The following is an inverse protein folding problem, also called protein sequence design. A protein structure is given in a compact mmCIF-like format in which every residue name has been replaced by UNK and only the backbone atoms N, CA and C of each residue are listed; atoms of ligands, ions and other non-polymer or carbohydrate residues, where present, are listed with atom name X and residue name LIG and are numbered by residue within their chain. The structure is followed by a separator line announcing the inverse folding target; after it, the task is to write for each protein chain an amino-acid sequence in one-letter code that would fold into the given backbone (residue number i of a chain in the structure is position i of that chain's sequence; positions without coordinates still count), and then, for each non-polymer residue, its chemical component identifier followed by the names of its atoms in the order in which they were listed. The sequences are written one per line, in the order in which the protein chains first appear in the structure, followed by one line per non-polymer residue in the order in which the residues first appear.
data_IF_384363982646
#
_entry.id   IF_384363982646
#
_cell.length_a   1.000
_cell.length_b   1.000
_cell.length_c   1.000
_cell.angle_alpha   90.00
_cell.angle_beta   90.00
_cell.angle_gamma   90.00
#
_symmetry.space_group_name_H-M   'P 1'
#
loop_
_entity.id
_entity.type
_entity.pdbx_description
1 polymer ?
#
# COMPACT_ATOMS: atom_id res chain seq x y z
N UNK A 1 10.39 5.84 -7.39
CA UNK A 1 9.63 4.88 -6.48
C UNK A 1 10.80 3.84 -6.99
N UNK A 2 11.88 3.73 -5.72
CA UNK A 2 12.65 2.96 -6.26
C UNK A 2 12.70 1.73 -5.83
N UNK A 3 12.13 0.27 -6.67
CA UNK A 3 12.31 -0.51 -6.32
C UNK A 3 13.75 -1.59 -6.26
N UNK A 4 14.34 -0.86 -6.67
CA UNK A 4 15.78 -2.01 -6.86
C UNK A 4 17.03 -0.82 -6.19
N UNK A 5 17.84 -1.13 -5.38
CA UNK A 5 18.58 0.06 -4.72
C UNK A 5 19.77 -0.96 -4.38
N UNK A 6 21.04 -0.16 -4.36
CA UNK A 6 22.13 -0.40 -4.08
C UNK A 6 21.99 -0.58 -2.47
N UNK A 7 22.36 -1.76 -1.19
CA UNK A 7 21.91 -1.78 -0.06
C UNK A 7 23.90 -2.05 0.93
N UNK A 8 23.35 -2.27 1.95
CA UNK A 8 24.59 -2.34 2.54
C UNK A 8 24.08 -3.24 3.75
N UNK A 9 24.44 -4.20 4.36
CA UNK A 9 24.10 -5.13 5.12
C UNK A 9 24.91 -4.60 6.46
N UNK A 10 23.66 -4.05 7.50
CA UNK A 10 24.11 -3.87 8.68
C UNK A 10 24.09 -4.82 9.72
N UNK A 11 23.39 -5.64 9.61
CA UNK A 11 23.36 -6.85 10.93
C UNK A 11 22.96 -8.27 10.16
N UNK A 12 23.28 -9.39 10.59
CA UNK A 12 22.58 -10.50 10.63
C UNK A 12 22.25 -11.24 11.72
N UNK A 13 21.20 -12.22 11.74
CA UNK A 13 20.90 -12.70 13.07
C UNK A 13 20.29 -14.56 12.61
N UNK A 14 20.90 -15.56 13.06
CA UNK A 14 20.56 -16.85 13.04
C UNK A 14 19.06 -17.18 13.08
N UNK A 15 18.87 -17.83 12.52
CA UNK A 15 17.23 -18.52 12.63
C UNK A 15 17.03 -19.68 12.77
N UNK A 16 16.60 -19.71 13.77
CA UNK A 16 16.65 -21.34 14.96
C UNK A 16 16.17 -22.17 13.95
N UNK A 17 16.89 -23.44 14.05
CA UNK A 17 16.84 -24.36 13.29
C UNK A 17 17.14 -24.36 11.45
N UNK A 18 17.77 -23.42 11.56
CA UNK A 18 18.41 -22.97 9.87
C UNK A 18 19.78 -23.09 10.01
N UNK A 19 20.68 -23.88 8.89
CA UNK A 19 22.04 -23.98 8.41
C UNK A 19 22.80 -23.49 7.56
N UNK A 20 21.57 -23.06 6.80
CA UNK A 20 21.98 -22.54 5.40
C UNK A 20 21.33 -20.96 4.81
N UNK A 21 20.57 -20.18 5.93
CA UNK A 21 20.14 -19.46 5.72
C UNK A 21 20.10 -18.28 7.33
N UNK A 22 20.08 -16.96 6.93
CA UNK A 22 20.10 -16.26 8.05
C UNK A 22 19.16 -14.86 7.97
N UNK A 23 18.94 -14.51 8.92
CA UNK A 23 18.01 -12.85 8.79
C UNK A 23 18.93 -11.73 8.92
N UNK A 24 19.09 -10.84 7.75
CA UNK A 24 20.37 -9.79 7.23
C UNK A 24 18.76 -8.39 7.18
N UNK A 25 19.51 -7.54 8.35
CA UNK A 25 19.05 -6.29 7.79
C UNK A 25 20.02 -5.24 7.02
N UNK A 26 19.24 -4.59 6.27
CA UNK A 26 19.83 -3.80 4.61
C UNK A 26 19.86 -2.67 5.30
N UNK A 27 20.26 -1.42 5.08
CA UNK A 27 20.08 -0.09 5.22
C UNK A 27 20.35 0.15 3.38
N UNK A 28 19.38 0.93 2.75
CA UNK A 28 19.16 1.25 1.51
C UNK A 28 19.13 2.53 1.31
N UNK A 29 19.63 3.13 2.19
CA UNK A 29 20.21 4.87 2.15
C UNK A 29 18.83 5.32 2.90
N UNK A 30 18.09 6.20 1.59
CA UNK A 30 16.69 6.75 1.84
C UNK A 30 15.68 6.29 1.72
N UNK A 31 15.96 4.90 0.76
CA UNK A 31 14.83 4.00 0.94
C UNK A 31 14.54 3.10 2.46
N UNK A 32 15.15 3.72 3.85
CA UNK A 32 15.01 2.72 4.98
C UNK A 32 15.90 1.59 5.22
N UNK A 33 15.40 0.75 6.10
CA UNK A 33 15.98 -0.39 6.51
C UNK A 33 15.03 -1.21 6.58
N UNK A 34 15.47 -2.36 5.60
CA UNK A 34 14.14 -3.46 5.46
C UNK A 34 15.31 -4.93 5.49
N UNK A 35 14.64 -6.26 6.41
CA UNK A 35 14.81 -7.24 6.35
C UNK A 35 14.48 -8.48 5.58
N UNK A 36 15.62 -8.97 5.53
CA UNK A 36 15.11 -10.09 4.19
C UNK A 36 15.71 -11.72 4.62
N UNK A 37 15.83 -12.89 4.67
CA UNK A 37 16.34 -13.69 4.35
C UNK A 37 17.27 -14.06 3.69
N UNK A 38 18.75 -14.49 3.76
CA UNK A 38 19.83 -14.47 2.76
C UNK A 38 20.74 -15.76 3.42
N UNK A 39 21.41 -16.73 2.15
CA UNK A 39 22.44 -17.59 2.43
C UNK A 39 23.46 -16.87 3.32
N UNK A 40 24.22 -17.99 3.97
CA UNK A 40 25.12 -17.62 4.98
C UNK A 40 26.39 -17.02 4.16
N UNK A 41 26.62 -16.70 2.50
CA UNK A 41 27.86 -16.16 2.08
C UNK A 41 27.29 -14.45 2.42
N UNK A 42 26.04 -14.02 2.82
CA UNK A 42 26.00 -12.36 2.87
C UNK A 42 26.34 -12.58 4.48
N UNK A 43 27.28 -10.80 4.96
CA UNK A 43 27.45 -11.19 6.00
C UNK A 43 27.21 -9.24 6.06
N UNK A 44 27.39 -8.97 7.39
CA UNK A 44 27.23 -7.86 7.76
C UNK A 44 28.64 -6.69 7.58
N UNK A 45 28.30 -5.97 6.59
CA UNK A 45 29.21 -5.00 5.72
C UNK A 45 29.37 -4.85 4.38
N UNK A 46 28.73 -6.03 3.86
CA UNK A 46 28.33 -6.42 2.41
C UNK A 46 27.54 -5.72 1.76
N UNK A 47 27.87 -5.44 0.66
CA UNK A 47 27.20 -4.51 -0.80
C UNK A 47 26.43 -5.59 -0.91
N UNK A 48 24.98 -5.42 -1.09
CA UNK A 48 23.95 -6.18 -1.89
C UNK A 48 23.07 -5.13 -2.63
N UNK A 49 22.39 -6.27 -3.94
CA UNK A 49 21.14 -5.36 -4.27
C UNK A 49 20.20 -6.07 -3.32
N UNK A 50 19.02 -4.46 -3.02
CA UNK A 50 17.84 -4.82 -2.09
C UNK A 50 16.61 -4.97 -3.44
N UNK A 51 15.88 -5.85 -3.65
CA UNK A 51 14.53 -6.14 -4.12
C UNK A 51 13.71 -5.56 -2.79
N UNK A 52 12.83 -4.48 -3.31
CA UNK A 52 11.87 -4.36 -2.39
C UNK A 52 10.48 -4.45 -2.64
N UNK A 53 9.76 -4.44 -1.42
CA UNK A 53 8.04 -5.01 -1.72
C UNK A 53 7.58 -4.46 -2.85
N UNK A 54 6.91 -4.83 -3.80
CA UNK A 54 6.13 -5.52 -4.75
C UNK A 54 7.29 -4.38 -6.11
N UNK A 55 8.56 -4.75 -5.91
CA UNK A 55 9.17 -5.46 -7.07
C UNK A 55 8.67 -6.50 -7.84
N UNK A 56 8.79 -6.22 -9.18
CA UNK A 56 8.47 -7.81 -10.38
C UNK A 56 9.48 -7.38 -10.89
N UNK A 57 10.67 -8.52 -10.96
CA UNK A 57 11.97 -8.59 -11.64
C UNK A 57 12.05 -9.01 -12.49
N UNK A 58 13.10 -8.71 -13.50
CA UNK A 58 13.33 -9.61 -15.14
C UNK A 58 13.99 -10.88 -15.23
N UNK A 59 13.46 -11.85 -15.84
CA UNK A 59 13.93 -12.67 -15.78
C UNK A 59 16.03 -12.85 -16.02
N UNK A 60 16.66 -13.54 -14.71
CA UNK A 60 17.81 -13.72 -14.43
C UNK A 60 18.49 -14.71 -13.49
N UNK A 61 19.43 -15.43 -13.95
CA UNK A 61 20.60 -16.34 -13.79
C UNK A 61 20.48 -16.14 -12.44
N UNK A 62 20.76 -14.56 -11.94
CA UNK A 62 21.15 -14.05 -10.39
C UNK A 62 20.31 -14.71 -9.21
N UNK A 63 19.13 -14.29 -9.54
CA UNK A 63 17.98 -14.31 -9.12
C UNK A 63 16.61 -15.40 -9.40
N UNK A 64 17.22 -16.32 -10.36
CA UNK A 64 16.36 -17.46 -10.69
C UNK A 64 15.46 -18.50 -9.71
N UNK A 65 16.26 -18.12 -8.58
CA UNK A 65 14.79 -18.73 -7.35
C UNK A 65 13.93 -17.59 -7.43
N UNK A 66 13.36 -16.27 -8.14
CA UNK A 66 12.13 -16.26 -7.84
C UNK A 66 11.03 -16.73 -9.41
N UNK A 67 11.72 -17.25 -10.24
CA UNK A 67 10.49 -17.80 -10.78
C UNK A 67 9.58 -18.33 -10.34
N UNK A 68 9.95 -19.55 -9.28
CA UNK A 68 8.26 -20.02 -8.75
C UNK A 68 7.77 -19.00 -7.70
N UNK A 69 8.06 -17.47 -7.30
CA UNK A 69 7.10 -16.31 -7.44
C UNK A 69 7.16 -15.60 -8.17
N UNK A 70 6.96 -16.24 -9.64
CA UNK A 70 6.52 -15.10 -10.51
C UNK A 70 7.31 -13.83 -11.18
N UNK A 71 8.85 -13.91 -10.40
CA UNK A 71 9.79 -12.61 -10.00
C UNK A 71 8.83 -11.74 -9.46
N UNK A 72 7.88 -12.01 -8.74
CA UNK A 72 7.69 -10.79 -7.42
C UNK A 72 7.88 -11.01 -6.59
N UNK A 73 8.91 -9.56 -5.84
CA UNK A 73 8.89 -9.40 -4.58
C UNK A 73 7.60 -8.98 -3.73
N UNK A 74 7.51 -10.08 -2.49
CA UNK A 74 6.50 -10.18 -1.35
C UNK A 74 6.60 -10.63 -0.27
N UNK A 75 5.90 -10.07 0.71
CA UNK A 75 6.84 -11.02 1.73
C UNK A 75 6.41 -11.88 2.05
N UNK A 76 7.55 -13.06 2.42
CA UNK A 76 8.03 -14.28 2.53
C UNK A 76 8.44 -14.49 4.34
N UNK A 77 7.55 -15.98 4.78
CA UNK A 77 8.53 -16.33 5.78
C UNK A 77 9.35 -17.57 6.05
N UNK A 78 10.57 -17.79 6.22
CA UNK A 78 11.25 -18.64 6.58
C UNK A 78 11.24 -19.12 7.84
N UNK A 79 10.99 -20.38 8.23
CA UNK A 79 10.97 -20.86 9.33
C UNK A 79 10.78 -19.54 10.57
N UNK A 80 9.47 -19.06 10.49
CA UNK A 80 8.88 -18.64 10.90
C UNK A 80 9.24 -16.66 10.82
N UNK A 81 10.72 -16.48 10.48
CA UNK A 81 11.09 -14.95 10.35
C UNK A 81 10.84 -14.43 8.93
N UNK A 82 10.56 -12.91 9.60
CA UNK A 82 9.50 -12.42 7.98
C UNK A 82 11.02 -12.02 7.39
N UNK A 83 10.85 -12.06 5.77
CA UNK A 83 11.51 -11.71 4.79
C UNK A 83 10.53 -10.46 4.28
N UNK A 84 11.09 -8.96 4.06
CA UNK A 84 10.75 -7.99 3.42
C UNK A 84 10.64 -7.75 1.90
N UNK A 85 11.83 -8.43 1.96
CA UNK A 85 13.02 -7.77 0.54
C UNK A 85 13.57 -9.14 0.04
N UNK A 86 13.97 -8.73 -1.03
CA UNK A 86 14.45 -10.21 -1.54
C UNK A 86 16.77 -9.11 -1.98
N UNK A 87 17.29 -10.13 -1.19
CA UNK A 87 18.67 -9.68 -1.24
C UNK A 87 19.22 -10.77 -1.99
N UNK A 88 20.05 -9.88 -2.58
CA UNK A 88 21.26 -10.67 -3.50
C UNK A 88 22.57 -10.00 -3.64
N UNK A 89 23.92 -11.01 -3.63
CA UNK A 89 25.36 -9.95 -3.76
C UNK A 89 25.42 -9.11 -4.34
N UNK A 90 26.10 -8.33 -4.36
CA UNK A 90 26.36 -6.62 -5.50
C UNK A 90 27.48 -7.63 -6.39
N UNK A 91 27.24 -7.14 -7.44
CA UNK A 91 28.14 -7.57 -8.54
C UNK A 91 28.99 -6.76 -8.29
N UNK A 92 30.13 -6.96 -9.85
CA UNK A 92 31.21 -6.10 -9.98
C UNK A 92 31.15 -4.29 -10.76
N UNK A 93 30.08 -4.22 -10.95
CA UNK A 93 29.79 -2.73 -11.37
C UNK A 93 28.62 -2.01 -10.21
N UNK A 94 27.76 -2.78 -9.18
CA UNK A 94 27.38 -2.36 -7.92
C UNK A 94 27.87 -1.99 -6.70
N UNK A 95 28.89 -2.68 -6.83
CA UNK A 95 30.08 -2.74 -5.51
C UNK A 95 30.65 -1.32 -5.79
N UNK A 96 30.58 -0.45 -6.95
CA UNK A 96 30.99 0.78 -6.81
C UNK A 96 30.42 1.72 -6.62
N UNK A 97 29.15 1.40 -6.56
CA UNK A 97 28.09 2.42 -6.49
C UNK A 97 28.06 2.93 -4.89
N UNK A 98 27.58 3.71 -4.89
CA UNK A 98 27.17 4.51 -3.31
C UNK A 98 25.22 3.90 -2.70
N UNK A 99 26.00 3.45 -1.86
CA UNK A 99 24.63 3.07 -0.84
C UNK A 99 22.91 3.91 -1.14
N UNK A 100 22.21 2.95 -1.87
CA UNK A 100 20.96 3.95 -2.43
C UNK A 100 20.94 4.43 -3.42
N UNK A 101 21.96 3.91 -4.16
CA UNK A 101 21.95 4.15 -5.89
C UNK A 101 20.63 3.64 -6.19
N UNK A 102 20.23 3.94 -7.25
CA UNK A 102 18.78 3.08 -7.76
C UNK A 102 18.62 2.40 -8.72
N UNK A 103 18.41 1.42 -8.73
CA UNK A 103 18.56 0.39 -10.33
C UNK A 103 17.29 -0.03 -10.68
N UNK A 104 16.25 0.30 -9.97
CA UNK A 104 15.19 -0.10 -10.82
C UNK A 104 15.18 0.14 -12.38
N UNK A 105 15.50 1.37 -13.17
CA UNK A 105 15.29 1.31 -14.66
C UNK A 105 16.53 0.78 -15.21
N UNK A 106 17.57 0.30 -14.40
CA UNK A 106 18.99 -0.36 -15.27
C UNK A 106 18.96 -1.84 -14.87
N UNK A 107 17.87 -2.56 -14.11
CA UNK A 107 17.53 -3.92 -13.96
C UNK A 107 16.20 -4.32 -14.58
N UNK A 108 15.92 -3.49 -14.56
CA UNK A 108 14.41 -3.44 -15.84
C UNK A 108 13.33 -4.24 -14.48
N UNK A 109 13.47 -3.42 -13.74
CA UNK A 109 12.47 -4.01 -12.42
C UNK A 109 11.28 -2.94 -12.69
N UNK A 110 10.05 -3.44 -12.41
CA UNK A 110 8.44 -3.10 -12.74
C UNK A 110 8.29 -2.90 -11.08
N UNK A 111 7.06 -2.38 -10.87
CA UNK A 111 6.23 -2.15 -9.77
C UNK A 111 4.84 -3.16 -9.91
N UNK A 112 4.83 -4.17 -9.11
CA UNK A 112 3.87 -5.16 -9.48
C UNK A 112 2.06 -3.68 -9.44
N UNK A 113 1.30 -3.89 -10.25
CA UNK A 113 0.26 -3.67 -9.46
C UNK A 113 -0.60 -4.87 -10.44
N UNK A 114 -1.64 -4.81 -8.76
CA UNK A 114 -2.64 -6.17 -8.91
C UNK A 114 -3.83 -5.68 -10.14
N UNK A 115 -3.97 -6.61 -11.32
CA UNK A 115 -4.92 -6.27 -12.09
C UNK A 115 -6.32 -6.55 -11.73
N UNK A 116 -7.06 -5.61 -11.72
CA UNK A 116 -8.69 -5.56 -11.54
C UNK A 116 -9.19 -6.57 -12.59
N UNK A 117 -9.72 -8.34 -12.25
CA UNK A 117 -9.77 -8.69 -13.00
C UNK A 117 -11.27 -7.98 -14.27
N UNK A 118 -10.65 -8.11 -15.62
CA UNK A 118 -11.29 -7.77 -16.39
C UNK A 118 -12.83 -7.37 -16.53
N UNK A 119 -13.50 -8.87 -16.15
CA UNK A 119 -15.11 -8.96 -15.43
C UNK A 119 -15.69 -8.04 -14.86
N UNK A 120 -14.64 -7.21 -14.03
CA UNK A 120 -15.46 -6.16 -12.76
C UNK A 120 -14.77 -5.13 -12.98
N UNK A 121 -13.74 -4.95 -14.32
CA UNK A 121 -12.71 -3.53 -14.47
C UNK A 121 -13.97 -2.65 -15.09
N UNK A 122 -15.15 -2.59 -15.76
CA UNK A 122 -15.84 -1.78 -16.18
C UNK A 122 -15.15 -1.01 -17.55
N UNK A 123 -15.72 -0.46 -18.11
CA UNK A 123 -15.13 0.49 -19.48
C UNK A 123 -14.72 1.57 -19.06
N UNK A 124 -13.75 2.25 -19.81
CA UNK A 124 -13.00 3.41 -19.43
C UNK A 124 -13.53 4.48 -20.06
N UNK A 125 -13.89 5.70 -19.33
CA UNK A 125 -14.26 6.71 -19.58
C UNK A 125 -13.14 8.32 -20.02
N UNK A 126 -12.32 7.85 -18.59
CA UNK A 126 -11.12 8.78 -19.43
C UNK A 126 -9.63 8.48 -18.05
N UNK A 127 -8.95 9.43 -17.61
CA UNK A 127 -7.95 9.31 -17.09
C UNK A 127 -8.17 9.85 -15.68
N UNK A 128 -7.79 9.03 -14.65
CA UNK A 128 -8.19 9.50 -13.51
C UNK A 128 -7.70 10.87 -13.28
N UNK A 129 -8.34 11.99 -13.01
CA UNK A 129 -8.17 13.01 -12.91
C UNK A 129 -7.11 13.97 -11.79
N UNK A 130 -6.64 14.47 -12.47
CA UNK A 130 -5.03 15.28 -12.10
C UNK A 130 -5.61 16.32 -10.87
N UNK A 131 -6.66 16.79 -10.06
CA UNK A 131 -6.84 17.59 -9.48
C UNK A 131 -7.28 16.95 -8.12
N UNK A 132 -7.29 15.65 -8.01
CA UNK A 132 -7.74 14.65 -6.99
C UNK A 132 -6.28 13.73 -6.97
N UNK A 133 -5.28 13.79 -5.77
CA UNK A 133 -4.54 13.25 -4.94
C UNK A 133 -4.97 11.27 -5.85
N UNK A 134 -3.76 10.69 -5.80
CA UNK A 134 -4.24 9.07 -6.30
C UNK A 134 -3.89 8.27 -4.56
N UNK A 135 -4.55 7.38 -4.29
CA UNK A 135 -4.93 6.59 -3.10
C UNK A 135 -3.36 5.75 -3.11
N UNK A 136 -2.21 6.52 -3.11
CA UNK A 136 -0.63 6.05 -2.54
C UNK A 136 -0.24 6.26 -1.37
N UNK A 137 -0.33 6.09 -0.80
CA UNK A 137 0.29 5.78 0.74
C UNK A 137 1.87 5.32 0.52
N UNK A 138 2.45 6.00 1.30
CA UNK A 138 4.10 5.60 1.20
C UNK A 138 4.60 4.73 2.63
N UNK A 139 5.23 3.61 2.23
CA UNK A 139 5.34 2.53 3.13
C UNK A 139 6.53 3.75 4.46
N UNK A 140 6.17 3.52 5.57
CA UNK A 140 6.59 4.38 7.15
C UNK A 140 8.42 4.02 6.93
N UNK A 141 8.37 3.10 6.17
CA UNK A 141 10.29 2.44 6.20
C UNK A 141 11.10 3.56 5.41
N UNK A 142 9.83 4.51 4.24
CA UNK A 142 10.99 4.78 3.21
C UNK A 142 11.05 6.67 3.41
N UNK A 143 9.99 7.01 4.69
CA UNK A 143 10.07 8.17 5.31
C UNK A 143 11.54 8.38 5.80
N UNK A 144 12.00 9.31 5.26
CA UNK A 144 13.20 9.64 5.46
C UNK A 144 13.37 10.40 7.32
N UNK A 145 12.39 11.23 7.10
CA UNK A 145 12.48 12.47 8.83
C UNK A 145 10.87 12.12 9.18
N UNK A 146 10.58 10.62 9.09
CA UNK A 146 9.38 10.21 10.09
C UNK A 146 8.55 11.07 11.20
N UNK A 147 9.94 11.05 12.14
CA UNK A 147 9.66 12.03 13.63
C UNK A 147 9.03 13.21 13.23
N UNK A 148 9.90 14.07 12.34
CA UNK A 148 9.66 15.47 11.83
C UNK A 148 8.55 15.61 11.12
N UNK A 149 8.62 14.53 11.01
CA UNK A 149 6.85 14.82 10.06
C UNK A 149 5.40 14.48 11.08
N UNK A 150 5.69 13.67 11.65
CA UNK A 150 5.00 13.14 12.49
C UNK A 150 4.64 14.30 13.61
N UNK A 151 6.12 14.84 14.36
CA UNK A 151 6.07 16.16 15.69
C UNK A 151 4.87 16.99 15.85
N UNK A 152 4.11 16.79 16.60
CA UNK A 152 3.42 18.23 16.60
C UNK A 152 1.88 18.10 15.85
N UNK A 153 1.45 16.71 15.48
CA UNK A 153 0.52 16.53 14.81
C UNK A 153 -0.26 15.47 15.27
N UNK A 154 -1.32 15.40 15.34
CA UNK A 154 -2.47 14.25 15.83
C UNK A 154 -2.86 13.54 14.42
N UNK A 155 -3.00 12.19 14.85
CA UNK A 155 -2.83 11.38 13.65
C UNK A 155 -4.06 10.40 14.25
N UNK A 156 -4.47 9.70 12.69
CA UNK A 156 -5.57 8.12 13.00
C UNK A 156 -4.53 7.46 12.37
N UNK A 157 -4.37 6.30 12.90
CA UNK A 157 -4.48 5.12 12.42
C UNK A 157 -5.83 3.97 12.00
N UNK A 158 -5.81 3.33 10.62
CA UNK A 158 -7.06 2.76 10.21
C UNK A 158 -6.59 1.36 9.56
N UNK A 159 -7.45 0.47 9.45
CA UNK A 159 -7.31 -0.79 9.08
C UNK A 159 -6.85 -0.39 7.79
N UNK A 160 -5.74 -1.22 7.34
CA UNK A 160 -5.49 -1.41 5.13
C UNK A 160 -6.29 -2.13 4.96
N UNK A 161 -7.36 -2.33 4.32
CA UNK A 161 -8.17 -3.51 3.46
C UNK A 161 -7.41 -3.70 2.28
N UNK A 162 -7.35 -4.82 1.79
CA UNK A 162 -7.19 -5.59 0.79
C UNK A 162 -8.17 -5.56 -0.10
N UNK A 163 -8.70 -4.40 -0.83
CA UNK A 163 -9.86 -4.83 -2.24
C UNK A 163 -8.85 -3.39 -3.25
N UNK A 164 -9.94 -3.05 -4.02
CA UNK A 164 -9.75 -2.44 -4.85
C UNK A 164 -9.95 -0.70 -4.81
N UNK A 165 -8.57 0.17 -4.48
CA UNK A 165 -9.36 1.44 -4.34
C UNK A 165 -10.42 2.14 -5.20
N UNK A 166 -11.26 2.86 -5.10
CA UNK A 166 -12.03 4.00 -5.30
C UNK A 166 -12.45 5.59 -5.19
N UNK A 167 -12.63 6.15 -6.10
CA UNK A 167 -12.56 7.42 -5.49
C UNK A 167 -13.75 7.84 -6.63
N UNK A 168 -14.74 8.61 -5.82
CA UNK A 168 -15.93 9.44 -6.03
C UNK A 168 -16.11 10.60 -5.95
N UNK A 169 -16.37 11.60 -6.92
CA UNK A 169 -16.68 13.27 -6.87
C UNK A 169 -18.52 13.98 -7.68
N UNK A 170 -18.65 14.50 -6.95
CA UNK A 170 -20.19 14.81 -7.87
C UNK A 170 -19.80 16.38 -8.53
N UNK A 171 -20.33 16.31 -9.79
CA UNK A 171 -20.35 17.85 -10.12
C UNK A 171 -21.37 18.29 -10.98
N UNK A 172 -21.74 18.88 -12.39
CA UNK A 172 -22.68 19.40 -12.85
C UNK A 172 -23.61 18.40 -13.85
N UNK A 173 -22.40 17.02 -14.15
CA UNK A 173 -22.81 15.85 -14.82
C UNK A 173 -23.51 15.14 -14.12
N UNK A 174 -23.32 14.77 -12.60
CA UNK A 174 -23.64 13.97 -12.46
C UNK A 174 -22.47 13.18 -11.38
N UNK A 175 -22.38 11.69 -11.11
CA UNK A 175 -21.25 11.29 -10.13
C UNK A 175 -20.32 10.85 -11.39
N UNK A 176 -19.20 11.06 -11.02
CA UNK A 176 -17.92 10.59 -11.58
C UNK A 176 -17.36 9.36 -10.39
N UNK A 177 -17.21 8.22 -11.31
CA UNK A 177 -16.65 7.19 -10.08
C UNK A 177 -15.13 6.60 -10.87
N UNK A 178 -14.06 6.82 -10.19
CA UNK A 178 -12.64 6.30 -10.22
C UNK A 178 -12.48 4.72 -9.43
N UNK A 179 -11.80 4.40 -10.71
CA UNK A 179 -10.69 2.50 -10.30
C UNK A 179 -9.69 3.38 -9.65
N UNK A 180 -8.09 2.99 -9.26
CA UNK A 180 -7.20 4.00 -9.00
C UNK A 180 -6.30 4.71 -9.54
N UNK A 181 -6.90 4.36 -11.15
CA UNK A 181 -5.95 5.22 -12.52
C UNK A 181 -7.11 5.75 -13.11
N UNK A 182 -7.82 5.02 -13.18
CA UNK A 182 -9.10 5.55 -14.77
C UNK A 182 -10.35 6.08 -14.16
N UNK A 183 -11.04 6.99 -14.73
CA UNK A 183 -12.36 7.45 -14.80
C UNK A 183 -13.22 6.41 -15.47
N UNK A 184 -14.53 5.48 -14.50
CA UNK A 184 -14.98 4.46 -15.24
C UNK A 184 -16.46 5.17 -15.67
N UNK A 185 -16.92 4.01 -16.82
CA UNK A 185 -18.36 4.51 -17.71
C UNK A 185 -18.87 3.59 -16.16
N UNK A 186 -20.32 4.03 -15.83
CA UNK A 186 -21.62 3.24 -15.25
C UNK A 186 -22.08 1.52 -15.93
N UNK A 187 -22.23 1.40 -17.32
CA UNK A 187 -22.36 0.20 -17.85
C UNK A 187 -21.18 0.05 -19.45
N UNK A 188 -20.81 -0.98 -19.24
CA UNK A 188 -20.12 -1.02 -20.61
C UNK A 188 -20.91 -0.70 -21.69
N UNK A 189 -20.44 -1.31 -23.18
CA UNK A 189 -21.38 -1.33 -24.50
C UNK A 189 -22.17 -2.42 -24.23
N UNK A 190 -21.66 -3.56 -23.79
CA UNK A 190 -22.73 -4.85 -23.89
C UNK A 190 -23.51 -4.58 -22.39
N UNK A 191 -24.01 -3.68 -21.70
CA UNK A 191 -24.85 -3.02 -20.83
C UNK A 191 -24.36 -3.99 -19.03
N UNK A 192 -23.17 -4.39 -19.11
CA UNK A 192 -22.79 -4.99 -17.74
C UNK A 192 -22.06 -3.44 -17.43
N UNK A 193 -22.56 -3.64 -15.89
CA UNK A 193 -22.15 -2.90 -14.84
C UNK A 193 -20.55 -3.27 -14.27
N UNK A 194 -20.15 -2.92 -13.68
CA UNK A 194 -18.56 -2.83 -12.69
C UNK A 194 -18.99 -2.72 -11.12
N UNK A 195 -17.89 -3.21 -10.74
CA UNK A 195 -17.46 -3.01 -8.99
C UNK A 195 -17.74 -1.76 -8.34
N UNK A 196 -17.26 -0.99 -9.11
CA UNK A 196 -16.86 0.52 -8.40
C UNK A 196 -18.21 1.32 -8.63
N UNK A 197 -18.88 1.09 -9.77
CA UNK A 197 -20.45 1.68 -9.98
C UNK A 197 -21.32 1.33 -9.03
N UNK A 198 -21.46 -0.09 -9.18
CA UNK A 198 -22.27 -0.64 -7.95
C UNK A 198 -22.23 -0.75 -6.54
N UNK A 199 -21.25 -0.34 -6.25
CA UNK A 199 -20.35 -0.05 -4.69
C UNK A 199 -20.98 1.81 -4.62
N UNK A 200 -20.51 2.17 -5.34
CA UNK A 200 -21.21 3.76 -5.28
C UNK A 200 -22.66 4.10 -5.27
N UNK A 201 -23.59 3.08 -6.14
CA UNK A 201 -24.90 3.45 -6.03
C UNK A 201 -25.29 2.71 -4.87
N UNK A 202 -24.88 1.65 -4.36
CA UNK A 202 -25.11 0.81 -3.07
C UNK A 202 -25.40 1.30 -1.79
N UNK A 203 -24.87 2.47 -2.00
CA UNK A 203 -23.91 3.43 -0.89
C UNK A 203 -24.49 4.64 -0.79
N UNK A 204 -25.23 4.76 -2.10
CA UNK A 204 -25.90 6.21 -2.30
C UNK A 204 -24.67 6.96 -2.69
N UNK A 205 -23.79 7.25 -3.05
CA UNK A 205 -22.31 8.40 -2.65
C UNK A 205 -22.98 9.36 -4.18
N UNK A 206 -23.83 9.48 -5.25
CA UNK A 206 -24.48 10.39 -5.47
C UNK A 206 -24.56 11.99 -4.66
N UNK A 207 -25.12 11.27 -3.53
CA UNK A 207 -25.67 12.29 -2.74
C UNK A 207 -24.19 13.04 -2.14
N UNK A 208 -23.41 12.93 -2.21
CA UNK A 208 -21.90 13.24 -1.69
C UNK A 208 -22.03 14.87 -2.48
N UNK A 209 -21.95 16.01 -1.44
CA UNK A 209 -22.11 17.02 -1.95
C UNK A 209 -20.62 17.66 -2.73
N UNK A 210 -20.87 18.54 -3.62
CA UNK A 210 -20.02 19.04 -4.72
C UNK A 210 -18.77 19.45 -4.45
N UNK A 211 -17.63 19.73 -5.13
CA UNK A 211 -16.64 20.01 -3.83
C UNK A 211 -15.79 19.16 -3.16
N UNK A 212 -16.33 17.45 -2.81
CA UNK A 212 -15.75 16.97 -2.34
C UNK A 212 -15.04 15.36 -3.38
N UNK A 213 -14.17 14.86 -2.88
CA UNK A 213 -14.01 13.62 -3.55
C UNK A 213 -13.81 12.82 -2.39
N UNK A 214 -14.46 11.72 -2.56
CA UNK A 214 -14.09 10.37 -1.16
C UNK A 214 -13.62 9.37 -2.00
N UNK A 215 -12.57 8.96 -1.36
CA UNK A 215 -11.61 7.91 -1.32
C UNK A 215 -12.21 6.43 -0.42
N UNK A 216 -12.34 5.42 -1.00
CA UNK A 216 -13.02 4.46 -0.48
C UNK A 216 -12.01 2.67 -0.54
N UNK A 217 -11.94 2.15 -0.11
CA UNK A 217 -11.50 0.71 -0.42
C UNK A 217 -13.05 0.08 -0.85
N UNK A 218 -13.23 -0.93 -1.90
CA UNK A 218 -14.49 -1.74 -1.80
C UNK A 218 -13.33 -2.99 -2.09
N UNK A 219 -14.21 -3.77 -1.11
CA UNK A 219 -14.19 -5.15 -0.84
C UNK A 219 -15.33 -6.03 -1.47
N UNK A 220 -14.94 -8.05 -1.27
CA UNK A 220 -16.09 -8.39 -1.69
C UNK A 220 -16.02 -9.47 -2.65
N UNK A 221 -17.07 -10.13 -3.01
CA UNK A 221 -16.62 -11.41 -3.96
C UNK A 221 -16.30 -10.67 -5.51
N UNK A 222 -15.18 -11.58 -5.40
CA UNK A 222 -13.90 -11.31 -6.85
C UNK A 222 -13.06 -10.47 -6.48
N UNK A 223 -13.33 -9.71 -5.40
CA UNK A 223 -11.49 -8.94 -5.23
C UNK A 223 -10.82 -9.26 -4.22
N UNK A 224 -9.51 -9.42 -4.32
CA UNK A 224 -8.76 -9.57 -3.94
C UNK A 224 -8.48 -11.21 -3.23
N UNK A 225 -9.21 -12.17 -4.06
CA UNK A 225 -9.48 -13.41 -2.99
C UNK A 225 -10.77 -13.30 -2.30
N UNK A 226 -10.87 -12.34 -1.89
CA UNK A 226 -12.21 -11.89 -0.65
C UNK A 226 -11.47 -11.74 1.01
N UNK A 227 -10.62 -11.31 1.67
CA UNK A 227 -10.25 -12.27 2.63
C UNK A 227 -10.86 -11.39 3.76
N UNK A 228 -11.84 -10.81 3.63
CA UNK A 228 -13.11 -10.46 4.29
C UNK A 228 -14.19 -11.65 4.67
N UNK A 229 -13.91 -12.36 3.85
CA UNK A 229 -15.14 -13.08 3.50
C UNK A 229 -16.66 -13.01 3.34
N UNK A 230 -16.66 -11.98 2.54
CA UNK A 230 -17.87 -10.73 2.51
C UNK A 230 -18.78 -11.89 1.57
N UNK A 231 -20.16 -11.27 1.57
CA UNK A 231 -21.40 -12.09 0.78
C UNK A 231 -21.68 -11.04 -0.62
N UNK A 232 -21.13 -9.80 -0.10
CA UNK A 232 -21.59 -8.80 -1.01
C UNK A 232 -20.65 -7.98 -1.06
N UNK A 233 -20.54 -6.86 -2.19
CA UNK A 233 -20.08 -5.71 -1.84
C UNK A 233 -19.80 -4.95 -0.98
N UNK A 234 -19.28 -4.36 0.01
CA UNK A 234 -18.97 -2.95 0.63
C UNK A 234 -18.25 -2.53 0.49
N UNK A 235 -17.64 -0.75 1.17
CA UNK A 235 -16.87 -0.05 1.34
C UNK A 235 -16.17 0.01 3.02
N UNK A 236 -14.89 0.89 2.45
CA UNK A 236 -14.27 1.49 3.67
C UNK A 236 -13.74 2.76 3.28
N UNK A 237 -14.13 3.57 3.81
CA UNK A 237 -14.06 5.05 3.48
C UNK A 237 -12.92 6.09 3.74
N UNK A 238 -11.63 6.42 3.93
CA UNK A 238 -10.49 6.16 4.20
C UNK A 238 -10.19 8.41 4.12
N UNK A 239 -10.36 8.48 3.41
CA UNK A 239 -9.88 10.05 2.94
C UNK A 239 -11.21 10.50 2.19
N UNK A 240 -11.02 11.81 2.47
CA UNK A 240 -12.08 12.78 1.70
C UNK A 240 -11.20 13.71 1.20
N UNK A 241 -11.23 14.48 0.39
CA UNK A 241 -10.42 15.97 -0.44
C UNK A 241 -11.47 16.72 -0.63
N UNK A 242 -11.45 18.35 -0.70
CA UNK A 242 -11.75 19.34 -0.94
C UNK A 242 -11.00 19.08 -2.40
N UNK A 243 -12.16 19.71 -3.37
CA UNK A 243 -11.75 19.51 -4.97
C UNK A 243 -12.19 21.05 -5.84
N UNK A 244 -12.83 21.93 -4.81
CA UNK A 244 -12.85 23.04 -5.36
C UNK A 244 -12.97 23.98 -4.11
N UNK A 245 -12.91 25.49 -4.51
CA UNK A 245 -12.23 26.82 -3.22
C UNK A 245 -10.76 27.14 -2.84
N UNK A 246 -10.86 27.44 -1.96
CA UNK A 246 -9.65 27.98 -1.30
C UNK A 246 -8.78 26.39 -0.38
N UNK A 247 -9.59 25.81 -0.43
CA UNK A 247 -9.37 24.66 0.87
C UNK A 247 -8.70 23.45 -0.25
N UNK A 248 -8.14 23.67 -1.48
CA UNK A 248 -7.61 22.21 -2.00
C UNK A 248 -6.94 21.30 -1.20
N UNK A 249 -7.29 20.18 -1.08
CA UNK A 249 -6.48 19.11 -0.52
C UNK A 249 -6.79 18.04 0.34
N UNK A 250 -6.35 17.18 1.24
CA UNK A 250 -7.24 16.39 2.27
C UNK A 250 -7.69 17.28 2.89
N UNK A 251 -9.36 16.93 3.65
CA UNK A 251 -10.03 17.68 4.82
C UNK A 251 -9.99 16.59 5.86
N UNK A 252 -10.05 17.80 6.67
CA UNK A 252 -10.06 16.67 8.21
C UNK A 252 -10.36 15.78 8.36
N UNK A 253 -10.05 14.91 9.05
CA UNK A 253 -10.54 13.88 9.21
C UNK A 253 -12.21 13.60 9.88
N UNK A 254 -11.77 14.57 10.88
CA UNK A 254 -13.40 15.08 11.70
C UNK A 254 -14.67 15.54 10.54
N UNK A 255 -14.46 15.67 9.20
CA UNK A 255 -15.13 16.39 7.87
C UNK A 255 -15.64 14.99 7.10
N UNK A 256 -14.37 13.91 7.13
CA UNK A 256 -15.36 12.79 7.15
C UNK A 256 -15.63 11.90 7.49
N UNK A 257 -15.52 11.98 9.20
CA UNK A 257 -16.29 11.41 9.76
C UNK A 257 -17.92 11.97 10.14
N UNK A 258 -18.20 13.37 9.97
CA UNK A 258 -19.44 13.85 9.67
C UNK A 258 -20.15 13.46 8.71
N UNK A 259 -19.43 13.05 7.51
CA UNK A 259 -19.88 12.67 6.42
C UNK A 259 -20.33 11.20 6.39
N UNK A 260 -19.50 10.73 6.78
CA UNK A 260 -20.01 9.16 7.13
C UNK A 260 -21.19 8.73 7.91
N UNK A 261 -21.27 9.48 8.87
CA UNK A 261 -22.68 9.82 10.05
C UNK A 261 -23.92 10.67 8.71
N UNK A 262 -23.18 11.30 8.48
CA UNK A 262 -24.77 12.11 7.55
C UNK A 262 -25.42 11.18 6.57
N UNK A 263 -24.36 10.80 5.90
CA UNK A 263 -24.63 9.85 4.60
C UNK A 263 -24.84 8.13 4.93
N UNK A 264 -24.63 7.72 6.12
CA UNK A 264 -24.44 6.43 6.25
C UNK A 264 -23.18 5.24 5.64
N UNK A 265 -21.94 6.23 5.45
CA UNK A 265 -20.85 5.79 4.34
C UNK A 265 -19.85 4.92 5.76
N UNK A 266 -19.76 3.94 5.30
CA UNK A 266 -18.69 2.99 6.61
C UNK A 266 -17.82 3.34 5.96
N UNK A 267 -17.08 3.85 7.02
CA UNK A 267 -15.54 4.41 7.38
C UNK A 267 -14.70 3.49 7.69
N UNK A 268 -13.33 3.56 7.53
CA UNK A 268 -12.29 2.07 7.03
C UNK A 268 -12.40 2.12 9.24
N UNK A 269 -11.73 1.07 10.14
CA UNK A 269 -11.81 0.73 11.29
C UNK A 269 -10.70 1.55 11.46
N UNK A 270 -11.24 2.49 12.62
CA UNK A 270 -9.99 2.92 13.70
C UNK A 270 -9.28 1.83 14.30
N UNK A 271 -8.11 1.47 14.06
CA UNK A 271 -6.88 0.76 15.40
C UNK A 271 -7.25 1.79 16.36
N UNK A 272 -6.26 2.83 16.00
CA UNK A 272 -5.70 3.68 17.34
C UNK A 272 -5.57 5.26 16.68
N UNK A 273 -5.42 5.92 17.59
CA UNK A 273 -4.85 7.20 17.70
C UNK A 273 -3.89 8.18 18.56
N UNK A 274 -3.48 9.02 18.03
CA UNK A 274 -2.23 9.28 18.77
C UNK A 274 -1.56 10.59 18.31
N UNK A 275 -0.85 11.59 19.03
CA UNK A 275 -0.17 12.59 19.06
C UNK A 275 1.22 12.32 18.62
N UNK A 276 2.10 13.69 17.84
CA UNK A 276 3.44 13.48 18.11
C UNK A 276 3.71 12.10 17.08
N UNK A 277 5.19 11.88 17.63
CA UNK A 277 5.85 10.63 16.79
C UNK A 277 5.63 9.21 17.47
N UNK A 278 5.06 8.42 16.04
CA UNK A 278 5.00 7.13 16.34
C UNK A 278 5.73 6.74 15.64
N UNK A 279 7.34 5.66 16.70
CA UNK A 279 8.19 5.03 15.86
C UNK A 279 7.90 3.77 15.47
N UNK A 280 9.14 3.14 14.29
CA UNK A 280 8.99 2.37 13.77
C UNK A 280 8.33 0.66 14.23
N UNK A 281 8.74 0.96 15.37
CA UNK A 281 7.85 -0.18 16.13
C UNK A 281 6.74 -0.57 16.82
N UNK A 282 6.39 0.78 16.93
CA UNK A 282 4.96 1.17 17.37
C UNK A 282 3.89 1.07 16.01
N UNK A 283 4.67 1.47 15.11
CA UNK A 283 3.76 1.32 13.60
C UNK A 283 3.66 0.24 13.29
N UNK A 284 5.00 -1.08 13.25
CA UNK A 284 4.59 -2.05 13.07
C UNK A 284 3.54 -2.99 13.83
N UNK A 285 3.52 -2.97 15.29
CA UNK A 285 2.75 -3.36 16.48
C UNK A 285 1.12 -2.99 15.71
N UNK A 286 1.01 -1.68 15.48
CA UNK A 286 -0.56 -1.48 14.86
C UNK A 286 -1.05 -1.83 13.68
N UNK A 287 0.35 -2.80 12.76
CA UNK A 287 -0.08 -3.22 11.75
C UNK A 287 -0.04 -4.81 11.98
N UNK A 288 0.57 -5.19 12.78
CA UNK A 288 0.28 -6.62 13.26
C UNK A 288 -0.50 -7.19 14.09
N UNK A 289 -1.26 -6.00 14.70
CA UNK A 289 -2.25 -6.60 15.84
C UNK A 289 -3.63 -6.15 14.56
N UNK A 290 -3.52 -5.31 13.71
CA UNK A 290 -5.14 -5.07 13.35
C UNK A 290 -5.32 -6.25 12.64
N UNK A 291 -7.06 -6.24 12.53
CA UNK A 291 -7.91 -7.40 12.21
C UNK A 291 -9.25 -7.13 11.60
N UNK A 292 -9.03 -7.20 10.64
CA UNK A 292 -10.53 -7.19 9.47
C UNK A 292 -11.74 -7.70 10.42
N UNK A 293 -12.89 -7.64 10.19
CA UNK A 293 -14.27 -8.16 11.25
C UNK A 293 -14.59 -9.28 11.09
N UNK A 294 -14.18 -10.25 10.26
CA UNK A 294 -14.14 -11.26 10.59
C UNK A 294 -13.20 -12.61 11.29
N UNK A 295 -12.27 -11.05 12.15
CA UNK A 295 -10.98 -11.70 12.82
C UNK A 295 -9.46 -12.05 12.31
N UNK A 296 -9.72 -12.00 10.85
CA UNK A 296 -8.42 -12.43 9.86
C UNK A 296 -7.47 -11.25 9.76
N UNK A 297 -5.94 -11.75 9.84
CA UNK A 297 -5.08 -10.83 9.77
C UNK A 297 -5.64 -9.68 8.86
N UNK A 298 -5.84 -8.24 9.16
CA UNK A 298 -5.89 -7.53 8.31
C UNK A 298 -4.30 -7.35 7.58
N UNK A 299 -4.10 -6.63 6.30
CA UNK A 299 -3.01 -5.87 5.32
C UNK A 299 -2.09 -5.23 6.16
N UNK A 300 -2.63 -4.23 7.34
CA UNK A 300 -1.84 -3.66 7.90
C UNK A 300 -2.48 -2.65 8.30
N UNK A 301 -2.27 -1.17 8.71
CA UNK A 301 -2.77 0.31 9.38
C UNK A 301 -2.35 1.38 8.21
N UNK A 302 -2.76 2.26 7.76
CA UNK A 302 -2.54 3.51 7.00
C UNK A 302 -2.53 4.47 8.11
N UNK A 303 -1.77 4.81 8.59
CA UNK A 303 -1.56 6.23 9.66
C UNK A 303 -1.88 7.80 8.48
N UNK A 304 -2.57 8.59 8.80
CA UNK A 304 -2.83 9.77 8.75
C UNK A 304 -2.97 10.94 9.60
N UNK A 305 -2.66 11.86 9.39
CA UNK A 305 -2.84 13.32 10.24
C UNK A 305 -4.44 13.73 9.83
N UNK A 306 -4.63 14.06 11.34
CA UNK A 306 -6.13 14.84 11.74
C UNK A 306 -6.07 15.54 10.75
N UNK A 307 -5.43 16.92 10.24
CA UNK A 307 -5.09 17.74 10.14
C UNK A 307 -4.71 18.87 8.68
N UNK A 308 -3.26 17.44 8.63
CA UNK A 308 -2.48 18.01 7.34
C UNK A 308 -2.69 16.71 6.73
N UNK A 309 -1.45 16.92 5.34
CA UNK A 309 -1.68 16.24 4.19
C UNK A 309 -0.89 14.77 3.97
N UNK A 310 -0.02 14.40 5.20
CA UNK A 310 1.24 13.59 5.32
C UNK A 310 0.22 11.93 6.06
N UNK A 311 0.60 10.69 5.25
CA UNK A 311 0.15 9.30 5.39
C UNK A 311 0.95 8.52 5.15
N UNK A 312 0.69 7.78 5.99
CA UNK A 312 1.98 6.50 5.58
C UNK A 312 1.17 5.31 6.28
N UNK A 313 1.54 4.21 5.14
CA UNK A 313 1.14 2.80 5.22
C UNK A 313 2.06 2.07 6.11
N UNK A 314 1.57 1.09 7.04
CA UNK A 314 2.70 0.26 7.87
C UNK A 314 2.07 -1.13 7.22
N UNK A 315 2.32 -2.16 6.77
CA UNK A 315 1.84 -3.34 6.20
C UNK A 315 2.39 -4.61 6.88
N UNK A 316 1.32 -5.37 7.87
CA UNK A 316 1.92 -6.33 9.03
C UNK A 316 2.28 -7.77 8.09
N UNK A 317 3.55 -7.63 9.28
CA UNK A 317 4.67 -9.09 8.72
C UNK A 317 3.87 -10.07 9.13
N UNK A 318 2.62 -10.10 9.64
CA UNK A 318 1.65 -11.65 9.52
C UNK A 318 0.87 -11.41 8.27
N UNK A 319 0.38 -10.55 7.33
CA UNK A 319 -0.25 -10.89 6.34
C UNK A 319 0.05 -11.76 5.42
N UNK A 320 -0.54 -12.69 4.89
CA UNK A 320 -0.30 -13.62 3.55
C UNK A 320 -1.05 -12.94 2.75
N UNK A 321 -0.27 -12.57 1.43
CA UNK A 321 -0.92 -12.08 0.32
C UNK A 321 -0.97 -13.32 -0.15
N UNK A 322 -1.96 -13.07 -0.84
CA UNK A 322 -2.97 -14.23 -1.73
C UNK A 322 -2.72 -14.25 -3.51
#
# INVERSE_FOLDING_TARGET
MKLAVVGRVTETRPIEGADRIHQAFVSCGEEGLWSGVVGKDISAGDSVVAFLQDAVLQPGPRWSFMEKHKWRVRMARFKGVPSECVIVPAGEDELAMPQGTDLTEVLGVKKHEKPVPAAIAGDVRGNFPSFIPKTDEENFQRVRNLEEMMTGWDWVATVKYDGTSCTVWNDDEGMHVCSRNLELKEFTESGKGNVYWQAARKYGLERIPRGFALQFEVCGPGIQGNPLGLSELAIAAFTLHHIRGDGLGRAHFGTLVHMSMEFDIPLAEIVATGHGYADPDTLRMLADEARYPNGEQAKGVVVRSISSNWSVKSISLNYKDA
#
